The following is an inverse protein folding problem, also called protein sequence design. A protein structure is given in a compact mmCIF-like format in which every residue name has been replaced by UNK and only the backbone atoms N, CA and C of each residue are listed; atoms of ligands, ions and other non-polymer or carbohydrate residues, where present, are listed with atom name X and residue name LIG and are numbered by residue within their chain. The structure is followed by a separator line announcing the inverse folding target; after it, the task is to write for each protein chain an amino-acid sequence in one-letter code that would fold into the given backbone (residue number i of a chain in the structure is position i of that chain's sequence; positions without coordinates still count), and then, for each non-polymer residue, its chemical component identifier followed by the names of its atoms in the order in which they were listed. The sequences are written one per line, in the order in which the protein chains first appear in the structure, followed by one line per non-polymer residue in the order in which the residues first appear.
data_IF_092390943193
#
_entry.id   IF_092390943193
#
_cell.length_a   1.000
_cell.length_b   1.000
_cell.length_c   1.000
_cell.angle_alpha   90.00
_cell.angle_beta   90.00
_cell.angle_gamma   90.00
#
_symmetry.space_group_name_H-M   'P 1'
#
loop_
_entity.id
_entity.type
_entity.pdbx_description
1 polymer ?
#
# COMPACT_ATOMS: atom_id res chain seq x y z
N UNK A 1 3.73 -11.93 -6.20
CA UNK A 1 2.52 -10.82 -6.79
C UNK A 1 2.88 -9.58 -6.92
N UNK A 2 2.86 -8.81 -8.05
CA UNK A 2 2.82 -7.51 -8.27
C UNK A 2 1.80 -6.74 -8.40
N UNK A 3 1.23 -5.59 -7.96
CA UNK A 3 0.37 -4.43 -8.66
C UNK A 3 1.17 -3.05 -8.07
N UNK A 4 0.50 -2.05 -9.28
CA UNK A 4 0.94 -0.97 -9.05
C UNK A 4 0.21 0.25 -8.41
N UNK A 5 0.22 0.86 -7.71
CA UNK A 5 -1.02 1.89 -6.87
C UNK A 5 -2.02 1.81 -7.36
N UNK A 6 -2.79 2.57 -8.58
CA UNK A 6 -4.27 2.42 -8.79
C UNK A 6 -4.63 0.99 -8.66
N UNK A 7 -3.89 0.14 -9.42
CA UNK A 7 -4.48 -1.58 -9.53
C UNK A 7 -5.36 -1.79 -8.36
N UNK A 8 -4.81 -0.95 -7.21
CA UNK A 8 -5.40 -1.97 -5.66
C UNK A 8 -6.96 -1.01 -5.78
N UNK A 9 -7.34 0.06 -6.64
CA UNK A 9 -8.81 0.17 -6.25
C UNK A 9 -9.50 -0.27 -7.57
N UNK A 10 -8.99 -1.42 -8.66
CA UNK A 10 -9.92 -1.74 -9.75
C UNK A 10 -10.53 -3.10 -9.09
N UNK A 11 -11.50 -3.76 -9.22
CA UNK A 11 -12.23 -4.88 -8.47
C UNK A 11 -11.57 -5.84 -9.68
N UNK A 12 -11.66 -5.75 -10.79
CA UNK A 12 -11.82 -6.90 -11.66
C UNK A 12 -10.01 -7.12 -11.87
N UNK A 13 -9.06 -5.97 -11.43
CA UNK A 13 -7.82 -6.72 -11.22
C UNK A 13 -7.56 -7.39 -9.69
N UNK A 14 -7.95 -7.34 -9.04
CA UNK A 14 -7.99 -7.65 -7.63
C UNK A 14 -8.53 -9.36 -7.82
N UNK A 15 -9.51 -9.23 -8.27
CA UNK A 15 -10.11 -10.46 -8.83
C UNK A 15 -9.02 -11.43 -9.31
N UNK A 16 -8.44 -11.03 -10.87
CA UNK A 16 -7.74 -11.24 -11.84
C UNK A 16 -6.21 -11.94 -11.06
N UNK A 17 -5.92 -10.89 -9.90
CA UNK A 17 -4.76 -11.75 -8.89
C UNK A 17 -4.77 -12.46 -7.71
N UNK A 18 -6.02 -12.23 -7.31
CA UNK A 18 -6.40 -13.74 -6.16
C UNK A 18 -6.86 -15.09 -7.05
N UNK A 19 -7.31 -14.73 -8.44
CA UNK A 19 -7.04 -16.21 -9.19
C UNK A 19 -5.73 -16.84 -9.27
N UNK A 20 -4.83 -15.96 -9.05
CA UNK A 20 -3.36 -16.75 -9.43
C UNK A 20 -2.98 -16.73 -8.06
N UNK A 21 -3.24 -16.90 -7.00
CA UNK A 21 -3.04 -17.57 -5.48
C UNK A 21 -1.87 -17.06 -5.12
N UNK A 22 -1.10 -15.80 -4.94
CA UNK A 22 0.04 -15.30 -4.11
C UNK A 22 -0.11 -15.56 -3.12
N UNK A 23 1.34 -15.88 -2.08
CA UNK A 23 1.05 -16.18 -0.95
C UNK A 23 1.51 -14.49 0.09
N UNK A 24 2.06 -13.44 -1.21
CA UNK A 24 2.74 -12.34 -0.91
C UNK A 24 2.45 -11.54 -2.28
N UNK A 25 2.19 -10.04 -1.83
CA UNK A 25 1.75 -8.72 -2.88
C UNK A 25 3.08 -7.87 -3.02
N UNK A 26 3.51 -7.07 -3.56
CA UNK A 26 4.16 -6.18 -3.39
C UNK A 26 3.37 -4.93 -4.00
N UNK A 27 3.15 -3.90 -3.47
CA UNK A 27 2.77 -2.49 -4.00
C UNK A 27 3.63 -1.33 -3.94
N UNK A 28 3.65 -0.93 -4.95
CA UNK A 28 4.52 0.81 -4.92
C UNK A 28 3.37 1.35 -5.05
N UNK A 29 4.04 2.59 -4.30
CA UNK A 29 2.72 3.86 -4.45
C UNK A 29 2.86 4.77 -4.75
N UNK A 30 3.14 5.08 -5.70
CA UNK A 30 3.46 7.21 -5.36
C UNK A 30 1.81 7.64 -4.78
N UNK A 31 1.30 7.44 -3.12
CA UNK A 31 0.02 7.92 -3.08
C UNK A 31 0.56 9.43 -2.19
N UNK A 32 -0.34 10.41 -3.09
CA UNK A 32 0.52 12.11 -2.50
C UNK A 32 -1.10 12.48 -2.28
N UNK A 33 -1.12 13.71 -1.87
CA UNK A 33 -2.20 14.82 -1.20
C UNK A 33 -2.13 15.99 -1.08
N UNK A 34 -3.15 17.19 -0.44
CA UNK A 34 -2.43 18.11 -0.13
C UNK A 34 -1.78 17.78 1.08
N UNK A 35 -0.87 18.74 1.51
CA UNK A 35 -0.58 18.78 3.03
C UNK A 35 -1.20 18.62 4.02
N UNK A 36 -2.15 19.50 3.78
CA UNK A 36 -3.48 19.69 5.00
C UNK A 36 -4.24 18.12 5.13
N UNK A 37 -4.59 17.48 3.90
CA UNK A 37 -5.41 16.01 4.30
C UNK A 37 -4.85 15.12 4.85
N UNK A 38 -3.09 15.61 5.23
CA UNK A 38 -2.44 14.51 6.20
C UNK A 38 -2.57 14.86 7.74
N UNK A 39 -2.82 13.74 8.30
CA UNK A 39 -2.70 12.47 8.64
C UNK A 39 -3.83 11.46 7.80
N UNK A 40 -4.77 12.36 7.63
CA UNK A 40 -6.70 11.36 7.05
C UNK A 40 -6.10 10.94 5.38
N UNK A 41 -5.20 11.06 4.71
CA UNK A 41 -4.97 10.62 3.67
C UNK A 41 -3.89 9.06 3.45
N UNK A 42 -3.09 9.05 4.91
CA UNK A 42 -2.45 7.86 5.07
C UNK A 42 -3.14 6.57 5.47
N UNK A 43 -4.65 7.00 6.61
CA UNK A 43 -5.69 5.79 6.84
C UNK A 43 -6.64 5.75 5.72
N UNK A 44 -6.69 5.96 4.50
CA UNK A 44 -7.42 5.83 3.15
C UNK A 44 -6.43 4.83 2.84
N UNK A 45 -5.27 4.84 2.46
CA UNK A 45 -4.11 4.15 2.32
C UNK A 45 -3.92 2.68 3.00
N UNK A 46 -4.21 2.58 4.20
CA UNK A 46 -4.15 1.61 5.16
C UNK A 46 -6.10 0.83 5.06
N UNK A 47 -6.94 1.58 4.36
CA UNK A 47 -8.36 0.71 3.94
C UNK A 47 -8.05 0.24 2.48
N UNK A 48 -7.19 1.03 1.84
CA UNK A 48 -7.43 0.54 0.11
C UNK A 48 -6.07 -0.74 0.38
N UNK A 49 -4.71 -0.90 1.14
CA UNK A 49 -3.98 -1.83 1.34
C UNK A 49 -4.90 -3.17 2.16
N UNK A 50 -5.61 -2.86 3.46
CA UNK A 50 -6.01 -3.86 4.22
C UNK A 50 -7.52 -4.87 3.02
N UNK A 51 -8.10 -3.80 2.18
CA UNK A 51 -8.98 -4.17 1.37
C UNK A 51 -8.27 -4.77 0.15
N UNK A 52 -7.33 -4.79 -0.19
CA UNK A 52 -6.39 -5.33 -0.90
C UNK A 52 -5.78 -6.77 -0.50
N UNK A 53 -5.47 -6.93 0.41
CA UNK A 53 -5.26 -7.93 0.98
C UNK A 53 -6.03 -9.51 1.04
N UNK A 54 -7.54 -8.79 2.02
CA UNK A 54 -8.89 -9.53 1.68
C UNK A 54 -8.80 -9.89 0.66
N UNK A 55 -8.95 -9.09 -0.43
CA UNK A 55 -9.81 -9.24 -2.27
C UNK A 55 -8.59 -10.34 -2.60
N UNK A 56 -7.45 -10.43 -1.91
CA UNK A 56 -6.35 -11.55 -2.98
C UNK A 56 -6.24 -12.38 -2.45
N UNK A 57 -6.81 -12.61 -0.85
CA UNK A 57 -5.63 -13.60 0.21
C UNK A 57 -4.48 -13.76 0.39
N UNK A 58 -3.99 -12.44 0.31
CA UNK A 58 -2.06 -12.54 -0.03
C UNK A 58 -1.70 -11.84 1.33
N UNK A 59 -0.56 -11.95 1.65
CA UNK A 59 -0.20 -10.80 2.16
C UNK A 59 0.39 -9.49 1.45
N UNK A 60 0.23 -8.60 1.35
CA UNK A 60 0.33 -7.25 1.38
C UNK A 60 1.42 -6.27 1.79
N UNK A 61 2.61 -6.12 0.79
CA UNK A 61 3.57 -4.66 1.53
C UNK A 61 3.56 -3.66 0.64
N UNK A 62 2.33 -2.83 1.10
CA UNK A 62 2.65 -1.28 0.20
C UNK A 62 3.62 -0.49 0.85
N UNK A 63 4.49 -0.16 -0.48
CA UNK A 63 5.38 0.90 0.23
C UNK A 63 4.83 2.15 -0.63
N UNK A 64 5.05 3.45 -0.24
CA UNK A 64 4.97 5.00 -0.82
C UNK A 64 6.30 5.36 -0.57
N UNK A 65 6.47 6.99 -1.60
CA UNK A 65 7.48 7.75 -1.24
C UNK A 65 6.93 8.69 -0.05
N UNK A 66 7.73 9.45 -0.05
CA UNK A 66 7.69 10.69 0.60
C UNK A 66 8.55 12.13 0.24
N UNK A 67 8.19 12.47 0.47
CA UNK A 67 8.59 14.34 -0.45
C UNK A 67 7.14 15.03 -1.29
N UNK A 68 7.81 15.92 -1.80
CA UNK A 68 6.87 16.64 -2.60
C UNK A 68 7.21 16.60 -4.35
N UNK A 69 5.95 16.44 -4.98
CA UNK A 69 5.94 16.73 -6.16
C UNK A 69 6.75 17.69 -7.22
N UNK A 70 8.00 17.86 -7.31
CA UNK A 70 8.19 19.14 -7.93
C UNK A 70 8.10 19.61 -9.14
N UNK A 71 7.46 19.00 -10.26
CA UNK A 71 7.34 19.03 -11.65
C UNK A 71 5.99 18.24 -12.19
N UNK A 72 5.10 19.06 -13.26
CA UNK A 72 4.13 18.68 -13.53
C UNK A 72 2.31 18.94 -13.12
N UNK A 73 1.49 18.58 -13.71
CA UNK A 73 0.18 18.91 -13.24
C UNK A 73 -0.46 18.01 -11.90
N UNK A 74 0.51 17.38 -11.48
CA UNK A 74 0.51 16.87 -9.46
C UNK A 74 1.32 18.04 -8.83
N UNK A 75 2.27 19.27 -9.35
CA UNK A 75 3.45 19.57 -8.62
C UNK A 75 2.53 20.46 -7.53
N UNK A 76 2.87 20.36 -6.06
CA UNK A 76 2.66 20.90 -4.60
C UNK A 76 1.75 19.63 -4.20
N UNK A 77 1.97 18.72 -4.42
CA UNK A 77 1.30 16.97 -3.83
C UNK A 77 2.46 16.92 -2.52
N UNK A 78 1.73 16.21 -1.73
CA UNK A 78 2.68 15.73 -0.45
C UNK A 78 2.69 13.77 -1.40
N UNK A 79 3.63 13.81 -1.11
CA UNK A 79 3.77 11.46 -0.99
C UNK A 79 3.97 12.12 0.62
N UNK A 80 3.25 11.64 1.52
CA UNK A 80 3.44 11.33 3.14
C UNK A 80 4.14 10.39 3.68
N UNK A 81 4.62 9.17 2.76
CA UNK A 81 5.42 8.11 3.65
C UNK A 81 4.18 7.10 4.09
N UNK A 82 4.24 6.44 4.84
CA UNK A 82 2.78 5.51 5.90
C UNK A 82 2.41 4.58 4.55
N UNK A 83 4.10 4.03 4.03
CA UNK A 83 3.78 2.38 4.26
C UNK A 83 3.30 0.82 4.57
N UNK A 84 2.35 0.60 4.64
CA UNK A 84 1.66 -0.17 5.39
C UNK A 84 1.54 -2.12 5.19
N UNK A 85 2.33 -3.12 5.94
CA UNK A 85 2.44 -4.18 5.70
C UNK A 85 1.35 -5.39 6.33
N UNK A 86 0.42 -5.77 5.34
CA UNK A 86 -1.42 -6.02 5.64
C UNK A 86 -1.28 -7.68 5.57
N UNK A 87 -1.42 -8.55 6.30
CA UNK A 87 -1.90 -10.04 6.54
C UNK A 87 -3.12 -10.25 5.90
N UNK A 88 -3.00 -11.07 5.15
CA UNK A 88 -4.32 -11.67 4.14
C UNK A 88 -5.38 -11.35 5.05
N UNK A 89 -6.19 -11.50 6.45
CA UNK A 89 -7.23 -11.44 6.69
C UNK A 89 -7.60 -10.07 7.36
N UNK A 90 -6.88 -9.11 6.90
CA UNK A 90 -6.78 -7.67 6.37
C UNK A 90 -6.10 -6.81 7.84
N UNK A 91 -5.80 -7.81 8.85
CA UNK A 91 -4.86 -7.01 10.41
C UNK A 91 -3.42 -6.61 9.25
N UNK A 92 -3.14 -5.15 10.27
CA UNK A 92 -2.04 -4.34 9.66
C UNK A 92 -1.03 -4.82 10.64
N UNK A 93 0.14 -5.23 10.00
CA UNK A 93 1.15 -5.70 10.70
C UNK A 93 2.16 -4.40 11.07
N UNK A 94 2.75 -3.49 10.20
CA UNK A 94 3.70 -2.50 10.22
C UNK A 94 2.86 -1.67 9.72
N UNK A 95 3.25 -0.20 9.79
CA UNK A 95 3.05 1.32 9.22
C UNK A 95 4.33 2.00 9.61
N UNK A 96 4.80 2.65 8.75
CA UNK A 96 5.99 3.09 8.23
C UNK A 96 5.66 4.60 8.84
N UNK A 97 6.94 5.39 9.46
CA UNK A 97 6.46 6.73 9.73
C UNK A 97 6.37 7.43 8.20
N UNK A 98 5.66 8.51 8.76
CA UNK A 98 5.27 10.02 7.94
C UNK A 98 6.23 10.67 7.34
N UNK A 99 6.22 11.55 6.29
CA UNK A 99 7.16 12.42 6.17
C UNK A 99 8.54 11.99 6.30
N UNK A 100 8.86 10.99 6.65
CA UNK A 100 10.31 10.62 6.86
C UNK A 100 10.91 9.56 6.35
N UNK A 101 12.25 9.48 6.07
CA UNK A 101 12.79 7.83 5.30
C UNK A 101 12.57 6.72 6.31
N UNK A 102 11.91 5.52 6.02
CA UNK A 102 11.70 4.62 7.17
C UNK A 102 12.26 3.50 6.61
N UNK A 103 12.07 2.36 7.61
CA UNK A 103 12.44 0.89 6.94
C UNK A 103 12.15 0.18 8.18
N UNK A 104 11.08 -0.45 7.39
CA UNK A 104 10.60 -1.32 8.76
C UNK A 104 10.27 -2.86 8.11
N UNK A 105 11.27 -3.75 8.49
CA UNK A 105 11.53 -5.04 8.83
C UNK A 105 10.26 -5.86 9.13
N UNK A 106 9.28 -6.55 8.10
CA UNK A 106 8.63 -8.06 8.72
C UNK A 106 8.30 -8.88 8.21
N UNK A 107 8.66 -10.11 9.60
CA UNK A 107 8.78 -11.54 8.82
C UNK A 107 7.66 -11.76 8.85
N UNK A 108 7.34 -12.02 7.54
CA UNK A 108 5.70 -13.40 6.77
C UNK A 108 6.11 -14.76 6.75
N UNK A 109 5.06 -15.38 7.61
CA UNK A 109 5.60 -16.75 7.60
C UNK A 109 4.24 -17.14 6.03
N UNK A 110 5.20 -17.92 5.16
CA UNK A 110 4.36 -18.43 4.18
C UNK A 110 3.61 -19.50 4.59
N UNK A 111 3.07 -19.75 4.62
CA UNK A 111 2.06 -21.10 5.17
C UNK A 111 1.83 -22.21 3.39
N UNK A 112 2.94 -22.57 3.14
CA UNK A 112 3.12 -23.07 2.04
C UNK A 112 2.02 -24.40 2.23
N UNK A 113 1.24 -24.21 1.75
CA UNK A 113 -0.07 -25.73 1.31
C UNK A 113 0.68 -26.50 0.37
#
# INVERSE_FOLDING_TARGET
GLLICADTHKSEILKRMAALKPDLLLVPYGYAAAENEWPGHGKKLEKVVRNTAKKTGAFVVGTNLVGEITKGPWKGRIYGGHSVAVEKTGRIISIAKDWDRDINIVSIKSLSK
#
